data_IF_548776860059
#
_entry.id   IF_548776860059
#
_cell.length_a   1.000
_cell.length_b   1.000
_cell.length_c   1.000
_cell.angle_alpha   90.00
_cell.angle_beta   90.00
_cell.angle_gamma   90.00
#
_symmetry.space_group_name_H-M   'P 1'
#
loop_
_entity.id
_entity.type
_entity.pdbx_description
1 polymer ?
#
# COMPACT_ATOMS: atom_id res chain seq x y z
N UNK A 1 -24.46 -39.03 -14.41
CA UNK A 1 -24.64 -38.11 -13.47
C UNK A 1 -23.11 -37.92 -12.92
N UNK A 2 -22.82 -36.60 -13.25
CA UNK A 2 -21.10 -36.03 -12.49
C UNK A 2 -21.26 -34.67 -12.82
N UNK A 3 -22.33 -34.18 -12.50
CA UNK A 3 -22.14 -32.28 -12.43
C UNK A 3 -22.28 -32.43 -11.02
N UNK A 4 -21.12 -31.45 -10.28
CA UNK A 4 -21.44 -30.75 -8.96
C UNK A 4 -20.24 -30.80 -8.02
N UNK A 5 -19.09 -30.39 -8.50
CA UNK A 5 -17.99 -30.21 -7.84
C UNK A 5 -17.33 -29.00 -7.99
N UNK A 6 -17.34 -28.52 -8.95
CA UNK A 6 -17.11 -26.91 -9.21
C UNK A 6 -17.38 -25.92 -8.43
N UNK A 7 -18.71 -26.11 -8.03
CA UNK A 7 -19.35 -24.37 -7.73
C UNK A 7 -19.11 -24.90 -5.99
N UNK A 8 -18.34 -25.91 -5.20
CA UNK A 8 -18.68 -25.63 -3.72
C UNK A 8 -17.21 -25.41 -3.59
N UNK A 9 -16.02 -24.82 -4.63
CA UNK A 9 -14.80 -24.82 -3.71
C UNK A 9 -14.44 -23.21 -3.84
N UNK A 10 -15.51 -22.54 -4.67
CA UNK A 10 -15.36 -21.06 -4.25
C UNK A 10 -15.58 -20.34 -2.67
N UNK A 11 -16.29 -20.73 -2.43
CA UNK A 11 -17.29 -20.18 -0.84
C UNK A 11 -15.99 -20.79 0.51
N UNK A 12 -15.21 -21.34 0.18
CA UNK A 12 -14.18 -21.79 0.98
C UNK A 12 -12.99 -21.02 1.01
N UNK A 13 -12.64 -20.29 0.12
CA UNK A 13 -11.53 -19.38 -0.42
C UNK A 13 -11.75 -17.77 -0.42
N UNK A 14 -12.63 -17.43 0.37
CA UNK A 14 -12.86 -15.86 0.51
C UNK A 14 -12.94 -15.19 2.34
N UNK A 15 -11.71 -15.59 2.66
CA UNK A 15 -11.55 -15.18 4.13
C UNK A 15 -11.71 -13.69 4.83
N UNK A 16 -11.96 -12.84 3.91
CA UNK A 16 -12.41 -11.76 4.15
C UNK A 16 -13.95 -11.27 4.11
N UNK A 17 -14.67 -12.06 3.80
CA UNK A 17 -16.40 -12.33 3.84
C UNK A 17 -16.89 -11.20 4.54
N UNK A 18 -17.84 -10.36 4.29
CA UNK A 18 -17.89 -9.64 5.44
C UNK A 18 -16.89 -8.09 6.56
N UNK A 19 -16.28 -8.64 5.99
CA UNK A 19 -15.26 -7.68 6.52
C UNK A 19 -15.47 -6.09 5.71
N UNK A 20 -14.92 -5.14 6.14
CA UNK A 20 -14.93 -3.56 5.71
C UNK A 20 -13.58 -3.32 5.38
N UNK A 21 -13.15 -2.69 4.65
CA UNK A 21 -12.04 -2.28 4.33
C UNK A 21 -12.19 -0.95 3.80
N UNK A 22 -11.44 0.05 4.47
CA UNK A 22 -11.05 1.01 3.48
C UNK A 22 -9.39 1.52 3.13
N UNK A 23 -9.24 1.41 2.01
CA UNK A 23 -8.22 1.61 1.28
C UNK A 23 -7.77 3.27 0.82
N UNK A 24 -7.59 4.20 1.81
CA UNK A 24 -7.05 5.15 1.45
C UNK A 24 -5.81 5.55 0.31
N UNK A 25 -5.85 6.02 -0.88
CA UNK A 25 -4.74 6.21 -2.27
C UNK A 25 -4.61 5.19 -2.88
N UNK A 26 -6.23 4.45 -3.04
CA UNK A 26 -6.63 3.51 -3.92
C UNK A 26 -6.32 3.59 -5.40
N UNK A 27 -6.33 4.83 -6.21
CA UNK A 27 -6.39 5.14 -7.31
C UNK A 27 -5.51 4.40 -8.37
N UNK A 28 -4.19 4.51 -7.39
CA UNK A 28 -3.26 3.26 -8.57
C UNK A 28 -2.20 2.40 -7.67
N UNK A 29 -1.18 1.86 -8.73
CA UNK A 29 0.19 1.81 -8.04
C UNK A 29 -0.33 0.42 -6.46
N UNK A 30 0.25 0.53 -5.45
CA UNK A 30 -0.36 -0.27 -3.86
C UNK A 30 -1.32 -0.13 -3.57
N UNK A 31 -1.44 1.11 -3.58
CA UNK A 31 -3.58 1.02 -3.14
C UNK A 31 -4.58 0.39 -4.00
N UNK A 32 -4.35 0.75 -5.53
CA UNK A 32 -5.43 -0.17 -6.19
C UNK A 32 -4.94 -1.65 -6.16
N UNK A 33 -3.49 -2.06 -6.18
CA UNK A 33 -3.81 -3.30 -5.93
C UNK A 33 -4.21 -3.86 -4.52
N UNK A 34 -3.75 -3.56 -3.27
CA UNK A 34 -4.59 -3.78 -2.07
C UNK A 34 -6.04 -3.76 -2.00
N UNK A 35 -6.79 -3.04 -2.70
CA UNK A 35 -8.33 -2.79 -2.79
C UNK A 35 -8.50 -4.46 -3.52
N UNK A 36 -8.11 -4.09 -4.73
CA UNK A 36 -8.39 -5.44 -5.75
C UNK A 36 -8.16 -6.85 -4.53
N UNK A 37 -6.89 -7.02 -4.41
CA UNK A 37 -6.53 -8.45 -3.50
C UNK A 37 -7.93 -8.14 -2.55
N UNK A 38 -7.70 -7.29 -1.86
CA UNK A 38 -9.08 -7.26 -0.60
C UNK A 38 -10.10 -7.90 -1.04
N UNK A 39 -10.57 -7.57 -1.92
CA UNK A 39 -11.84 -7.58 -2.48
C UNK A 39 -11.81 -9.30 -2.96
N UNK A 40 -10.73 -9.37 -3.38
CA UNK A 40 -10.91 -10.80 -3.94
C UNK A 40 -10.69 -11.94 -2.91
N UNK A 41 -10.32 -11.70 -1.77
CA UNK A 41 -10.80 -12.17 -0.93
C UNK A 41 -12.04 -11.82 0.09
N UNK A 42 -13.06 -11.47 -0.54
CA UNK A 42 -14.19 -11.24 -0.18
C UNK A 42 -15.10 -10.24 0.48
N UNK A 43 -14.07 -8.95 0.49
CA UNK A 43 -14.58 -7.55 1.66
C UNK A 43 -14.95 -6.82 0.59
N UNK A 44 -16.15 -6.11 1.45
CA UNK A 44 -16.08 -4.60 0.91
C UNK A 44 -14.94 -3.49 1.14
N UNK A 45 -14.92 -2.98 -0.05
CA UNK A 45 -13.78 -2.31 -0.15
C UNK A 45 -14.15 -0.51 -0.35
N UNK A 46 -14.63 0.25 0.56
CA UNK A 46 -14.33 1.61 0.38
C UNK A 46 -12.82 2.15 -0.51
N UNK A 47 -12.62 2.13 -1.63
CA UNK A 47 -11.57 2.92 -2.78
C UNK A 47 -11.72 4.62 -2.33
N UNK A 48 -10.72 5.10 -2.17
CA UNK A 48 -10.17 6.43 -2.10
C UNK A 48 -9.11 7.12 -2.91
N UNK A 49 -9.66 8.40 -3.25
CA UNK A 49 -8.72 9.24 -3.74
C UNK A 49 -8.95 10.35 -4.34
N UNK A 50 -7.91 11.23 -5.10
CA UNK A 50 -8.27 12.60 -5.54
C UNK A 50 -8.84 12.32 -6.89
N UNK A 51 -8.24 11.74 -7.63
CA UNK A 51 -8.14 11.42 -9.09
C UNK A 51 -9.79 10.29 -9.55
N UNK A 52 -10.86 11.11 -10.12
CA UNK A 52 -11.78 10.26 -10.37
C UNK A 52 -11.76 10.53 -12.43
N UNK A 53 -12.75 10.43 -12.82
CA UNK A 53 -13.33 10.51 -14.31
C UNK A 53 -13.51 11.70 -14.94
N UNK A 54 -14.01 12.61 -13.86
CA UNK A 54 -13.98 13.63 -13.98
C UNK A 54 -13.16 14.86 -13.21
N UNK A 55 -12.41 14.50 -12.47
CA UNK A 55 -11.69 15.06 -11.98
C UNK A 55 -9.82 14.52 -11.72
N UNK A 56 -8.68 15.47 -12.24
CA UNK A 56 -7.33 14.86 -12.01
C UNK A 56 -6.60 15.71 -10.93
N UNK A 57 -6.17 14.94 -10.04
CA UNK A 57 -5.26 15.50 -8.93
C UNK A 57 -3.57 16.25 -9.33
N UNK A 58 -3.37 17.03 -8.88
CA UNK A 58 -1.86 17.41 -9.03
C UNK A 58 -0.86 16.30 -9.51
N UNK A 59 -0.69 15.26 -9.31
CA UNK A 59 -0.18 14.54 -10.38
C UNK A 59 -0.05 14.47 -11.88
N UNK A 60 -1.20 14.54 -11.91
CA UNK A 60 -1.30 15.10 -13.58
C UNK A 60 -1.97 13.47 -14.35
N UNK A 61 -2.03 12.67 -13.74
CA UNK A 61 -2.41 10.96 -14.38
C UNK A 61 -3.86 10.98 -14.44
N UNK A 62 -4.76 11.04 -15.57
CA UNK A 62 -5.71 10.89 -15.99
C UNK A 62 -6.19 9.44 -16.28
N UNK A 63 -5.02 8.32 -16.47
CA UNK A 63 -5.34 6.77 -16.89
C UNK A 63 -5.98 6.16 -15.91
N UNK A 64 -5.71 6.62 -14.53
CA UNK A 64 -6.22 5.14 -13.28
C UNK A 64 -6.98 6.18 -12.22
N UNK A 65 -8.40 5.64 -12.13
CA UNK A 65 -9.14 6.64 -11.36
C UNK A 65 -9.72 5.61 -10.03
N UNK A 66 -10.30 6.39 -9.51
CA UNK A 66 -10.86 5.43 -8.15
C UNK A 66 -11.79 4.57 -8.19
N UNK A 67 -13.03 5.33 -9.28
CA UNK A 67 -13.90 4.40 -10.16
C UNK A 67 -13.78 2.86 -10.44
N UNK A 68 -13.10 3.04 -11.34
CA UNK A 68 -12.11 1.74 -11.90
C UNK A 68 -11.51 0.78 -11.36
N UNK A 69 -10.86 1.13 -9.78
CA UNK A 69 -10.30 0.63 -9.44
C UNK A 69 -11.75 -0.53 -8.32
N UNK A 70 -13.06 0.65 -7.87
CA UNK A 70 -14.32 -0.18 -7.64
C UNK A 70 -14.74 -0.89 -8.18
N UNK A 71 -14.78 -0.64 -10.01
CA UNK A 71 -14.98 -1.68 -10.61
C UNK A 71 -14.00 -3.02 -10.67
N UNK A 72 -13.05 -2.81 -10.34
CA UNK A 72 -12.04 -4.02 -10.40
C UNK A 72 -11.92 -4.64 -8.96
N UNK A 73 -12.53 -4.00 -8.13
CA UNK A 73 -12.47 -5.01 -6.86
C UNK A 73 -13.86 -5.83 -6.83
N UNK A 74 -14.93 -5.22 -7.10
CA UNK A 74 -15.84 -5.99 -7.52
C UNK A 74 -16.33 -7.09 -8.61
N UNK A 75 -15.01 -7.13 -9.80
CA UNK A 75 -14.77 -8.13 -10.57
C UNK A 75 -14.23 -9.34 -10.03
N UNK A 76 -13.33 -9.06 -8.64
CA UNK A 76 -12.74 -9.74 -8.31
C UNK A 76 -13.21 -10.48 -7.70
N UNK A 77 -14.02 -10.41 -6.94
CA UNK A 77 -15.28 -10.81 -6.42
C UNK A 77 -15.85 -10.50 -4.80
N UNK A 78 -15.44 -9.21 -4.91
CA UNK A 78 -15.31 -8.23 -3.54
C UNK A 78 -16.42 -7.11 -3.93
N UNK A 79 -16.81 -6.28 -3.08
CA UNK A 79 -17.92 -4.98 -3.14
C UNK A 79 -16.86 -3.89 -3.31
N UNK A 80 -16.76 -2.98 -4.21
CA UNK A 80 -15.86 -1.92 -4.12
C UNK A 80 -16.59 -0.60 -4.23
N UNK A 81 -16.55 0.56 -3.52
CA UNK A 81 -17.20 1.28 -3.11
C UNK A 81 -16.22 2.71 -3.63
N UNK A 82 -16.45 3.15 -4.87
CA UNK A 82 -15.67 4.34 -4.88
C UNK A 82 -15.90 5.70 -3.85
N UNK A 83 -14.85 6.28 -3.60
CA UNK A 83 -15.01 7.39 -2.71
C UNK A 83 -14.01 8.79 -3.17
N UNK A 84 -14.61 9.94 -3.81
CA UNK A 84 -13.86 10.85 -3.82
C UNK A 84 -13.47 11.81 -2.77
N UNK A 85 -12.30 11.47 -2.14
CA UNK A 85 -11.80 12.46 -0.67
C UNK A 85 -10.71 12.46 -1.07
N UNK A 86 -10.40 13.74 -0.68
CA UNK A 86 -9.03 14.66 -0.55
C UNK A 86 -8.58 14.25 1.00
N UNK A 87 -7.47 13.71 1.37
CA UNK A 87 -7.41 12.82 2.81
C UNK A 87 -6.77 13.75 3.47
N UNK A 88 -6.58 15.07 2.87
CA UNK A 88 -5.74 16.40 3.38
C UNK A 88 -6.93 17.48 4.14
N UNK A 89 -8.00 17.30 3.59
CA UNK A 89 -9.44 17.71 3.86
C UNK A 89 -10.38 17.19 4.78
N UNK A 90 -10.13 17.46 6.16
CA UNK A 90 -11.09 16.62 7.14
C UNK A 90 -12.35 16.57 7.14
N UNK A 91 -12.63 17.79 6.66
CA UNK A 91 -14.37 17.24 6.19
C UNK A 91 -15.02 16.07 5.46
N UNK A 92 -13.97 15.65 4.36
CA UNK A 92 -14.47 14.88 3.40
C UNK A 92 -13.67 13.22 3.87
N UNK A 93 -12.56 13.22 4.90
CA UNK A 93 -12.58 12.35 5.66
C UNK A 93 -13.62 11.87 6.99
N UNK A 94 -14.25 13.31 7.77
CA UNK A 94 -15.22 13.33 8.66
C UNK A 94 -16.39 12.31 7.63
N UNK A 95 -16.87 13.00 6.71
CA UNK A 95 -17.85 12.84 5.76
C UNK A 95 -17.84 11.14 5.26
N UNK A 96 -16.66 10.68 5.05
CA UNK A 96 -16.12 9.11 4.45
C UNK A 96 -16.82 8.65 5.60
N UNK A 97 -15.80 8.80 6.56
CA UNK A 97 -16.11 7.91 7.71
C UNK A 97 -17.60 7.59 8.58
N UNK A 98 -18.24 8.58 8.19
CA UNK A 98 -19.80 8.60 8.53
C UNK A 98 -20.35 7.89 8.00
N UNK A 99 -20.07 7.89 6.47
CA UNK A 99 -21.16 7.19 5.80
C UNK A 99 -20.06 5.88 5.83
N UNK A 100 -19.10 5.08 5.81
CA UNK A 100 -19.11 3.82 6.33
C UNK A 100 -19.89 3.52 7.53
N UNK A 101 -19.94 4.53 8.85
CA UNK A 101 -20.30 4.12 10.04
C UNK A 101 -22.21 3.80 9.70
N UNK A 102 -22.48 4.30 9.12
CA UNK A 102 -23.89 4.63 8.15
C UNK A 102 -24.24 3.46 7.62
N UNK A 103 -23.63 2.64 7.02
CA UNK A 103 -23.36 1.62 5.70
C UNK A 103 -22.92 0.83 6.30
N UNK A 104 -22.04 0.31 7.32
CA UNK A 104 -21.97 -0.58 7.24
C UNK A 104 -21.62 -0.66 9.56
N UNK A 105 -21.57 0.44 9.94
CA UNK A 105 -21.78 0.58 11.59
C UNK A 105 -20.09 0.20 12.18
N UNK A 106 -19.03 -0.24 11.26
CA UNK A 106 -18.02 -0.37 11.60
C UNK A 106 -16.77 -0.47 10.72
N UNK A 107 -15.46 -0.56 10.88
CA UNK A 107 -14.30 -0.68 9.73
C UNK A 107 -13.41 -2.14 10.94
N UNK A 108 -13.16 -3.07 9.44
CA UNK A 108 -12.08 -3.53 9.87
C UNK A 108 -11.10 -3.65 9.73
N UNK A 109 -10.80 -2.96 8.84
CA UNK A 109 -9.09 -2.98 7.90
C UNK A 109 -9.08 -1.36 7.15
N UNK A 110 -8.24 -0.79 8.35
CA UNK A 110 -7.68 0.76 7.22
C UNK A 110 -6.29 0.30 6.88
N UNK A 111 -5.91 0.96 5.61
CA UNK A 111 -5.23 1.01 4.77
C UNK A 111 -4.61 2.24 4.29
N UNK A 112 -3.53 3.03 4.83
CA UNK A 112 -3.03 4.20 3.84
C UNK A 112 -1.82 4.18 3.02
N UNK A 113 -1.83 4.30 2.11
CA UNK A 113 -1.18 4.13 1.08
C UNK A 113 -1.02 5.38 0.40
N UNK A 114 -1.21 6.63 1.16
CA UNK A 114 -1.09 7.86 0.73
C UNK A 114 -0.23 8.62 0.70
N UNK A 115 0.09 8.98 -0.85
CA UNK A 115 1.12 9.58 -1.29
C UNK A 115 0.43 10.41 -2.33
N UNK A 116 1.47 11.02 -2.86
CA UNK A 116 0.88 11.96 -4.54
C UNK A 116 2.14 12.74 -4.59
N UNK A 117 3.13 12.75 -4.09
CA UNK A 117 4.29 13.55 -3.94
C UNK A 117 5.47 13.44 -4.93
N UNK A 118 5.31 12.71 -6.23
CA UNK A 118 6.35 11.81 -7.52
C UNK A 118 6.54 12.82 -8.21
N UNK A 119 5.87 14.19 -8.35
CA UNK A 119 5.91 15.07 -9.41
C UNK A 119 7.24 15.91 -8.33
N UNK A 120 6.89 16.09 -6.95
CA UNK A 120 7.88 16.84 -6.19
C UNK A 120 9.44 16.19 -6.21
N UNK A 121 9.55 14.54 -6.08
CA UNK A 121 10.58 14.12 -6.30
C UNK A 121 11.59 14.43 -7.31
N UNK A 122 11.08 14.81 -8.19
CA UNK A 122 12.36 14.73 -9.67
C UNK A 122 12.43 16.28 -9.57
N UNK A 123 11.42 16.75 -9.58
CA UNK A 123 11.19 18.52 -9.20
C UNK A 123 12.07 19.24 -8.65
N UNK A 124 12.43 18.40 -6.96
CA UNK A 124 12.72 19.57 -6.06
C UNK A 124 13.90 19.01 -5.16
N UNK A 125 13.37 17.36 -5.17
CA UNK A 125 14.62 16.37 -3.99
C UNK A 125 15.50 15.41 -4.29
N UNK A 126 15.37 14.85 -5.32
CA UNK A 126 16.06 14.11 -5.77
C UNK A 126 17.64 14.70 -6.35
N UNK A 127 18.55 14.41 -5.80
CA UNK A 127 19.76 14.82 -6.07
C UNK A 127 20.03 16.64 -5.36
N UNK A 128 18.94 16.72 -4.24
CA UNK A 128 19.49 17.93 -3.76
C UNK A 128 19.35 18.14 -2.26
N UNK A 129 20.02 18.78 -1.85
CA UNK A 129 20.42 18.92 -0.20
C UNK A 129 18.86 19.77 0.41
N UNK A 130 18.25 19.46 1.50
CA UNK A 130 17.47 19.63 2.09
C UNK A 130 17.03 21.31 2.23
N UNK A 131 18.59 21.97 2.39
CA UNK A 131 18.53 23.58 1.92
C UNK A 131 18.29 23.94 0.53
N UNK A 132 18.66 23.32 -0.63
CA UNK A 132 18.17 23.72 -1.89
C UNK A 132 16.76 23.15 -2.52
N UNK A 133 16.21 22.62 -1.56
CA UNK A 133 14.90 22.65 -1.72
C UNK A 133 14.19 23.87 -1.72
N UNK A 134 13.30 23.71 -2.60
CA UNK A 134 12.06 24.45 -2.35
C UNK A 134 11.19 24.78 -1.02
N UNK A 135 11.12 25.25 -0.05
CA UNK A 135 10.40 24.80 1.45
C UNK A 135 8.96 24.31 1.11
N UNK A 136 8.42 25.30 0.21
CA UNK A 136 6.94 24.86 -0.04
C UNK A 136 7.36 23.63 -0.95
N UNK A 137 7.82 23.27 -1.40
CA UNK A 137 7.66 22.19 -1.93
C UNK A 137 7.94 20.99 -0.96
N UNK A 138 9.07 21.11 -0.03
CA UNK A 138 9.25 20.09 1.24
C UNK A 138 8.77 20.25 1.92
N UNK A 139 7.39 21.11 2.28
CA UNK A 139 6.64 21.27 3.15
C UNK A 139 5.02 20.09 2.66
N UNK A 140 4.74 20.84 1.29
CA UNK A 140 4.05 19.68 0.36
C UNK A 140 4.36 18.19 0.78
N UNK A 141 5.36 17.92 0.75
CA UNK A 141 5.82 16.18 0.49
C UNK A 141 5.37 15.82 2.26
N UNK A 142 5.54 16.28 3.19
CA UNK A 142 5.66 16.37 4.45
C UNK A 142 3.43 15.97 4.75
N UNK A 143 3.31 17.04 4.18
CA UNK A 143 1.56 17.37 3.95
C UNK A 143 0.70 15.60 3.53
N UNK A 144 1.41 15.41 2.04
CA UNK A 144 1.16 14.53 1.26
C UNK A 144 1.43 13.22 1.91
N UNK A 145 2.45 13.06 2.84
CA UNK A 145 3.02 11.78 3.26
C UNK A 145 2.76 11.38 4.45
N UNK A 146 2.41 12.48 5.42
CA UNK A 146 2.55 12.59 7.43
C UNK A 146 0.92 13.06 7.52
N UNK A 147 1.08 14.10 6.85
CA UNK A 147 -0.91 14.96 7.77
C UNK A 147 -1.73 14.34 7.26
N UNK A 148 -1.88 13.75 6.03
CA UNK A 148 -2.64 12.93 5.01
C UNK A 148 -3.25 11.67 6.19
N UNK A 149 -1.73 10.43 6.28
CA UNK A 149 -2.09 9.73 7.24
C UNK A 149 -2.32 10.02 8.69
N UNK A 150 -2.00 10.78 9.48
CA UNK A 150 -2.55 11.01 10.68
C UNK A 150 -3.87 11.51 10.88
N UNK A 151 -4.58 12.82 10.19
CA UNK A 151 -5.83 12.67 9.57
C UNK A 151 -6.48 11.86 9.57
N UNK A 152 -6.50 10.83 8.19
CA UNK A 152 -7.23 9.66 8.22
C UNK A 152 -7.20 8.81 9.48
N UNK A 153 -6.18 8.08 10.08
CA UNK A 153 -6.04 7.67 10.95
C UNK A 153 -6.58 8.07 12.11
N UNK A 154 -6.82 9.18 12.41
CA UNK A 154 -7.10 9.71 14.18
C UNK A 154 -9.04 10.25 13.57
N UNK A 155 -9.78 10.07 12.19
CA UNK A 155 -10.65 9.89 12.20
C UNK A 155 -11.56 8.75 12.18
N UNK A 156 -10.49 7.76 11.33
CA UNK A 156 -11.24 6.79 11.21
C UNK A 156 -10.91 5.41 12.31
N UNK A 157 -10.03 5.49 13.33
CA UNK A 157 -9.88 4.81 13.97
C UNK A 157 -10.61 4.16 15.12
N UNK A 158 -11.89 5.47 15.63
CA UNK A 158 -12.90 4.89 16.57
C UNK A 158 -13.89 4.30 15.97
N UNK A 159 -14.02 3.77 14.42
CA UNK A 159 -15.14 3.14 13.81
C UNK A 159 -13.87 1.86 13.91
N UNK A 160 -12.82 1.93 13.48
CA UNK A 160 -11.63 0.49 13.53
C UNK A 160 -11.93 -0.31 14.61
N UNK A 161 -12.09 0.49 15.50
CA UNK A 161 -11.90 -0.21 17.10
C UNK A 161 -13.07 -0.88 17.44
N UNK A 162 -14.14 -1.02 16.45
CA UNK A 162 -15.83 -1.10 16.73
C UNK A 162 -15.55 -3.03 16.68
N UNK A 163 -14.49 -3.33 15.77
CA UNK A 163 -13.59 -4.68 15.05
C UNK A 163 -13.69 -5.50 16.26
N UNK A 164 -13.86 -6.72 15.57
CA UNK A 164 -13.73 -7.52 16.70
C UNK A 164 -12.09 -8.50 16.66
N UNK A 165 -11.43 -7.68 15.16
CA UNK A 165 -9.89 -8.07 15.01
C UNK A 165 -9.25 -6.89 14.03
N UNK A 166 -9.09 -5.49 14.74
CA UNK A 166 -9.04 -4.40 13.87
C UNK A 166 -7.14 -4.11 13.49
N UNK A 167 -7.13 -3.93 11.88
CA UNK A 167 -6.21 -3.87 11.55
C UNK A 167 -5.48 -2.76 10.73
N UNK A 168 -4.75 -1.73 11.24
CA UNK A 168 -4.00 -1.17 10.40
C UNK A 168 -2.93 -0.86 9.43
N UNK A 169 -2.96 -0.36 8.79
CA UNK A 169 -1.86 -0.86 7.51
C UNK A 169 -1.04 0.32 7.03
N UNK A 170 -0.04 0.51 7.26
CA UNK A 170 0.84 2.45 6.91
C UNK A 170 1.62 1.56 5.53
N UNK A 171 1.55 1.90 4.62
CA UNK A 171 2.18 1.76 3.04
C UNK A 171 3.31 3.06 3.49
N UNK A 172 4.46 2.53 3.13
CA UNK A 172 5.97 3.49 3.02
C UNK A 172 6.61 2.82 1.85
N UNK A 173 8.03 3.80 1.79
CA UNK A 173 9.21 3.28 1.23
C UNK A 173 10.51 3.07 2.24
N UNK A 174 10.58 1.46 2.51
CA UNK A 174 11.91 1.41 3.13
C UNK A 174 11.19 0.59 4.88
N UNK A 175 11.80 -0.67 5.73
CA UNK A 175 11.67 -0.70 6.16
C UNK A 175 11.99 0.10 7.58
N UNK A 176 11.72 -0.33 8.89
CA UNK A 176 12.67 0.66 10.10
C UNK A 176 14.00 0.30 9.97
N UNK A 177 14.58 -1.05 9.34
CA UNK A 177 15.80 -1.70 9.19
C UNK A 177 16.63 -0.39 8.21
N UNK A 178 15.48 -0.57 7.00
CA UNK A 178 16.55 -0.06 5.60
C UNK A 178 16.61 1.63 6.06
N UNK A 179 15.73 2.40 6.40
CA UNK A 179 15.26 3.58 7.27
C UNK A 179 16.30 4.05 8.36
N UNK A 180 17.29 3.28 8.88
CA UNK A 180 18.12 3.67 9.57
C UNK A 180 19.70 4.42 8.69
N UNK A 181 19.32 4.27 7.14
CA UNK A 181 19.81 4.89 6.58
C UNK A 181 19.12 6.46 6.23
N UNK A 182 20.17 7.64 6.13
CA UNK A 182 19.46 8.52 5.55
C UNK A 182 19.27 8.45 4.17
N UNK A 183 17.96 9.05 3.47
CA UNK A 183 17.26 8.70 2.47
C UNK A 183 17.35 10.55 1.21
N UNK A 184 18.12 10.32 0.20
CA UNK A 184 17.69 10.82 -0.44
C UNK A 184 17.88 12.88 0.22
N UNK A 185 16.57 13.46 0.88
CA UNK A 185 17.09 14.46 1.49
C UNK A 185 15.94 14.74 3.21
N UNK A 186 15.95 15.59 3.62
CA UNK A 186 15.33 15.66 4.81
C UNK A 186 13.72 15.37 4.79
N UNK A 187 13.19 16.22 3.81
CA UNK A 187 11.44 15.92 3.80
C UNK A 187 11.42 15.00 3.13
N UNK A 188 11.59 13.91 2.19
CA UNK A 188 11.40 12.44 2.27
C UNK A 188 11.58 11.43 2.95
N UNK A 189 12.93 11.71 3.57
CA UNK A 189 13.44 10.92 4.70
C UNK A 189 12.07 11.02 5.46
N UNK A 190 11.86 11.97 6.34
CA UNK A 190 10.97 12.22 7.45
C UNK A 190 9.82 11.39 6.69
N UNK A 191 9.16 12.00 5.42
CA UNK A 191 7.68 11.05 4.92
C UNK A 191 7.77 9.69 4.98
N UNK A 192 8.98 9.38 4.72
CA UNK A 192 9.06 7.75 4.51
C UNK A 192 9.14 7.18 5.92
N UNK A 193 9.85 7.91 6.81
CA UNK A 193 10.07 7.38 8.31
C UNK A 193 8.52 7.25 9.03
N UNK A 194 7.74 8.53 8.99
CA UNK A 194 6.44 8.84 10.04
C UNK A 194 5.68 7.33 9.72
N UNK A 195 5.05 7.31 8.65
CA UNK A 195 4.14 5.55 8.49
C UNK A 195 4.78 5.18 9.15
N UNK A 196 5.81 4.26 9.63
CA UNK A 196 6.94 3.28 10.50
C UNK A 196 6.45 3.97 12.09
N UNK A 197 6.72 4.67 12.50
CA UNK A 197 6.56 5.69 13.71
C UNK A 197 5.06 5.25 13.78
N UNK A 198 3.79 6.18 12.81
CA UNK A 198 2.43 5.70 13.06
C UNK A 198 2.27 4.47 13.18
N UNK A 199 2.62 3.36 12.65
CA UNK A 199 1.85 2.12 12.76
C UNK A 199 2.84 1.76 14.29
N UNK A 200 3.98 1.84 14.13
CA UNK A 200 4.29 1.54 15.95
C UNK A 200 3.71 2.18 17.08
N UNK A 201 3.38 3.48 17.17
CA UNK A 201 2.14 3.99 18.17
C UNK A 201 1.15 3.77 18.34
N UNK A 202 0.32 3.09 17.34
CA UNK A 202 -1.08 2.84 17.00
C UNK A 202 -0.79 1.44 17.29
N UNK A 203 -0.09 0.52 17.25
CA UNK A 203 -0.35 -0.49 16.82
C UNK A 203 -0.10 -1.02 19.06
N UNK A 204 0.43 0.15 19.78
CA UNK A 204 0.46 0.55 21.19
C UNK A 204 -1.30 0.50 21.94
N UNK A 205 -1.76 1.56 20.88
CA UNK A 205 -3.29 1.89 21.49
C UNK A 205 -3.95 1.09 20.86
N UNK A 206 -4.19 0.40 19.87
CA UNK A 206 -4.66 -0.84 19.59
C UNK A 206 -4.61 -1.98 20.10
N UNK A 207 -3.71 -2.37 20.78
CA UNK A 207 -3.12 -3.93 21.80
C UNK A 207 -4.45 -3.94 22.06
N UNK A 208 -4.97 -3.18 23.32
CA UNK A 208 -6.54 -2.90 24.56
C UNK A 208 -7.69 -3.77 23.65
N UNK A 209 -7.49 -3.37 22.33
CA UNK A 209 -8.79 -3.67 21.14
C UNK A 209 -8.72 -5.02 21.01
N UNK A 210 -7.12 -5.31 20.92
CA UNK A 210 -6.81 -6.77 20.31
C UNK A 210 -6.33 -6.66 18.66
N UNK A 211 -5.97 -5.80 18.14
CA UNK A 211 -5.68 -4.89 17.05
C UNK A 211 -4.28 -5.08 16.44
N UNK A 212 -4.24 -4.98 15.50
CA UNK A 212 -2.71 -4.79 14.94
C UNK A 212 -2.87 -3.66 14.26
N UNK A 213 -1.31 -3.15 14.38
CA UNK A 213 -0.53 -2.00 13.30
C UNK A 213 0.47 -2.18 12.71
N UNK A 214 0.46 -2.22 11.55
CA UNK A 214 1.95 -2.42 11.16
C UNK A 214 2.54 -1.51 9.76
N UNK A 215 3.46 -1.12 9.39
CA UNK A 215 3.98 -0.55 8.94
C UNK A 215 4.67 -1.51 7.49
N UNK A 216 4.18 -1.75 6.22
CA UNK A 216 4.95 -2.36 4.98
C UNK A 216 5.36 -1.29 4.02
N UNK A 217 6.48 -1.50 3.14
CA UNK A 217 7.18 -1.68 2.62
C UNK A 217 6.96 -2.64 0.96
N UNK A 218 6.76 -1.86 -0.70
CA UNK A 218 6.91 -2.48 -1.24
C UNK A 218 8.74 -2.74 -1.36
N UNK A 219 8.72 -3.39 -2.36
CA UNK A 219 10.21 -3.72 -2.72
C UNK A 219 10.56 -2.48 -4.41
N UNK A 220 11.17 -2.52 -5.23
CA UNK A 220 11.35 -1.94 -6.48
C UNK A 220 10.01 -2.01 -6.94
N UNK A 221 8.90 -1.67 -7.19
CA UNK A 221 7.70 -1.71 -7.41
C UNK A 221 7.11 -1.92 -9.06
N UNK A 222 7.20 -2.82 -9.88
CA UNK A 222 6.58 -1.94 -11.31
C UNK A 222 5.03 -0.96 -11.26
N UNK A 223 4.96 0.06 -10.63
CA UNK A 223 3.51 0.83 -10.92
C UNK A 223 4.04 1.44 -12.14
N UNK A 224 2.22 1.36 -12.55
CA UNK A 224 1.74 1.86 -13.78
C UNK A 224 2.80 3.54 -13.96
N UNK A 225 3.19 3.48 -13.39
CA UNK A 225 4.06 5.28 -13.13
C UNK A 225 5.24 4.54 -13.61
N UNK A 226 6.27 3.78 -13.12
CA UNK A 226 7.53 2.94 -13.11
C UNK A 226 7.30 2.21 -14.29
N UNK A 227 6.88 1.64 -14.63
CA UNK A 227 6.46 1.25 -15.90
C UNK A 227 6.46 1.91 -16.87
N UNK A 228 5.34 3.52 -17.30
CA UNK A 228 5.57 4.63 -18.03
C UNK A 228 6.64 4.97 -17.83
N UNK A 229 7.43 5.46 -16.96
CA UNK A 229 8.70 5.98 -16.53
C UNK A 229 9.97 5.35 -17.91
N UNK A 230 9.84 4.11 -17.61
CA UNK A 230 11.01 2.95 -18.79
C UNK A 230 10.19 3.45 -20.03
N UNK A 231 9.20 3.17 -20.45
CA UNK A 231 8.05 3.20 -21.50
C UNK A 231 8.03 1.70 -21.92
N UNK A 232 8.01 0.92 -21.02
CA UNK A 232 7.59 -0.59 -20.95
C UNK A 232 5.89 -0.73 -20.30
N UNK A 233 5.30 -1.91 -20.40
CA UNK A 233 4.80 -2.36 -19.88
C UNK A 233 4.56 -4.07 -19.16
N UNK A 234 3.51 -4.09 -18.28
CA UNK A 234 3.80 -5.39 -17.84
C UNK A 234 3.92 -6.53 -18.03
N UNK A 235 3.64 -6.77 -19.43
CA UNK A 235 4.10 -8.17 -20.45
C UNK A 235 5.63 -8.06 -20.97
N UNK A 236 6.74 -7.09 -21.04
CA UNK A 236 7.73 -6.38 -21.55
C UNK A 236 8.38 -5.95 -20.70
N UNK A 237 8.44 -5.66 -19.44
CA UNK A 237 8.53 -5.06 -18.33
C UNK A 237 10.74 -5.19 -18.24
N UNK A 238 10.84 -6.27 -18.15
CA UNK A 238 12.12 -6.63 -18.41
C UNK A 238 12.96 -5.73 -19.52
N UNK A 239 12.61 -5.52 -20.35
CA UNK A 239 13.17 -4.46 -21.61
C UNK A 239 13.88 -3.30 -20.39
N UNK A 240 13.15 -2.91 -19.67
CA UNK A 240 13.43 -2.18 -18.81
C UNK A 240 14.88 -2.21 -18.01
N UNK A 241 15.09 -3.65 -17.33
CA UNK A 241 16.84 -3.32 -16.82
C UNK A 241 18.07 -3.14 -17.54
N UNK A 242 17.55 -2.90 -19.08
CA UNK A 242 18.59 -2.51 -19.54
C UNK A 242 19.17 -0.75 -19.43
N UNK A 243 18.12 -0.47 -18.91
CA UNK A 243 17.65 1.31 -18.05
C UNK A 243 18.07 1.25 -17.11
N UNK A 244 17.80 0.59 -16.01
CA UNK A 244 17.99 0.76 -14.24
C UNK A 244 18.31 -1.52 -14.11
N UNK A 245 19.36 -1.48 -14.36
CA UNK A 245 19.44 -3.23 -13.75
C UNK A 245 18.86 -3.92 -12.33
N UNK A 246 18.42 -2.70 -11.51
CA UNK A 246 17.73 -3.59 -10.54
C UNK A 246 16.89 -3.44 -10.32
N UNK A 247 15.64 -2.99 -11.45
CA UNK A 247 14.60 -3.02 -12.42
C UNK A 247 14.47 -5.01 -12.56
N UNK A 248 15.69 -5.67 -12.42
CA UNK A 248 15.60 -7.08 -12.53
C UNK A 248 15.08 -7.81 -11.40
N UNK A 249 14.73 -7.01 -10.44
CA UNK A 249 14.26 -7.45 -8.78
C UNK A 249 13.19 -7.35 -8.53
N UNK A 250 12.51 -6.04 -9.41
CA UNK A 250 11.45 -5.46 -9.59
C UNK A 250 10.00 -6.48 -8.97
N UNK A 251 9.16 -5.84 -8.38
CA UNK A 251 7.55 -6.51 -8.04
C UNK A 251 6.74 -6.26 -8.96
N UNK A 252 5.28 -6.46 -9.14
CA UNK A 252 3.83 -6.11 -9.60
C UNK A 252 3.50 -5.53 -8.11
N UNK A 253 2.57 -4.54 -8.20
CA UNK A 253 1.67 -4.47 -7.16
C UNK A 253 0.80 -4.88 -6.24
N UNK A 254 0.55 -6.23 -6.78
CA UNK A 254 -0.15 -7.57 -6.79
C UNK A 254 0.66 -8.39 -5.39
N UNK A 255 2.04 -7.85 -5.29
CA UNK A 255 2.75 -8.81 -4.59
C UNK A 255 2.83 -8.06 -3.23
N UNK A 256 3.18 -7.25 -3.00
CA UNK A 256 2.52 -6.62 -1.87
C UNK A 256 1.55 -7.03 -1.62
N UNK A 257 0.41 -6.39 -2.48
CA UNK A 257 -1.37 -6.31 -1.63
C UNK A 257 -1.62 -7.97 -1.67
N UNK A 258 -1.37 -9.05 -2.20
CA UNK A 258 -1.37 -10.25 -1.64
C UNK A 258 -0.77 -10.86 -0.80
N UNK A 259 1.01 -10.00 -0.17
CA UNK A 259 1.14 -10.54 0.94
C UNK A 259 0.17 -9.70 2.29
N UNK A 260 -0.13 -8.21 1.88
CA UNK A 260 -1.28 -7.73 3.20
C UNK A 260 -2.75 -8.74 3.22
N UNK A 261 -3.20 -8.66 2.17
CA UNK A 261 -4.23 -9.72 1.76
C UNK A 261 -4.27 -10.87 2.92
N UNK A 262 -3.04 -11.59 2.69
CA UNK A 262 -2.90 -13.01 3.68
C UNK A 262 -2.48 -12.71 5.23
N UNK A 263 -2.15 -11.41 4.61
CA UNK A 263 -1.97 -10.86 6.78
C UNK A 263 -3.31 -10.48 7.36
N UNK A 264 -4.25 -9.54 6.47
CA UNK A 264 -5.46 -9.49 6.65
C UNK A 264 -6.31 -10.56 7.08
N UNK A 265 -6.14 -11.88 6.66
CA UNK A 265 -7.00 -12.88 7.04
C UNK A 265 -6.63 -14.11 8.13
N UNK A 266 -4.83 -13.79 8.60
CA UNK A 266 -4.67 -14.22 9.66
C UNK A 266 -5.09 -13.67 10.76
N UNK A 267 -5.67 -14.66 11.74
CA UNK A 267 -5.73 -14.49 13.02
C UNK A 267 -4.97 -14.40 14.21
N UNK A 268 -3.93 -14.87 13.92
CA UNK A 268 -2.60 -14.82 14.97
C UNK A 268 -1.84 -13.66 14.23
N UNK A 269 -2.44 -12.64 13.28
CA UNK A 269 -1.20 -11.41 13.16
C UNK A 269 -0.86 -10.51 13.94
N UNK A 270 -1.50 -10.49 15.10
CA UNK A 270 -1.30 -9.45 16.26
C UNK A 270 -0.01 -10.07 16.68
N UNK A 271 -0.07 -11.09 17.05
CA UNK A 271 1.34 -11.63 18.05
C UNK A 271 2.30 -11.79 16.99
N UNK A 272 2.13 -11.68 15.82
CA UNK A 272 3.54 -11.48 14.85
C UNK A 272 3.57 -10.33 14.03
N UNK A 273 2.69 -9.32 14.24
CA UNK A 273 3.35 -7.86 13.11
C UNK A 273 2.48 -6.70 13.69
N UNK A 274 2.05 -7.12 15.18
CA UNK A 274 2.28 -5.82 15.83
C UNK A 274 3.21 -4.95 15.92
N UNK A 275 2.96 -3.69 15.53
CA UNK A 275 3.99 -2.67 16.00
C UNK A 275 5.43 -2.48 14.59
N UNK A 276 5.39 -3.50 13.87
CA UNK A 276 6.64 -3.92 13.30
C UNK A 276 6.99 -3.12 11.99
N UNK A 277 7.64 -3.14 11.17
CA UNK A 277 8.11 -2.91 9.68
C UNK A 277 8.47 -3.97 9.32
N UNK A 278 7.52 -4.57 7.56
CA UNK A 278 7.91 -5.01 7.16
C UNK A 278 8.10 -4.70 5.53
N UNK A 279 8.94 -5.88 4.42
CA UNK A 279 8.92 -5.84 3.31
C UNK A 279 7.59 -6.66 2.78
N UNK A 280 7.38 -6.33 1.05
CA UNK A 280 6.71 -7.40 0.90
C UNK A 280 7.26 -8.69 0.84
N UNK A 281 8.46 -8.93 0.86
CA UNK A 281 9.08 -10.16 0.29
C UNK A 281 9.19 -10.64 2.04
N UNK A 282 9.13 -10.23 3.09
CA UNK A 282 9.05 -10.55 4.41
C UNK A 282 7.82 -11.11 4.43
N UNK A 283 6.49 -10.17 4.34
CA UNK A 283 5.15 -11.06 4.48
C UNK A 283 5.15 -12.10 3.40
N UNK A 284 5.65 -12.30 2.13
CA UNK A 284 5.37 -12.96 1.54
C UNK A 284 6.18 -14.28 1.63
N UNK A 285 7.35 -14.44 2.43
CA UNK A 285 8.10 -15.32 2.82
C UNK A 285 7.12 -15.97 3.97
N UNK A 286 6.63 -15.38 4.80
CA UNK A 286 5.69 -16.22 6.47
C UNK A 286 4.78 -16.25 5.39
N UNK A 287 3.66 -16.03 4.40
CA UNK A 287 2.31 -16.78 4.02
C UNK A 287 2.75 -17.27 2.82
N UNK A 288 4.07 -17.41 2.32
CA UNK A 288 3.74 -18.70 0.80
C UNK A 288 3.81 -17.98 -0.33
N UNK A 289 3.35 -16.21 -0.61
CA UNK A 289 2.81 -15.80 -1.10
C UNK A 289 3.62 -15.48 -2.05
N UNK A 290 3.44 -15.41 -4.00
CA UNK A 290 4.18 -15.24 -5.02
C UNK A 290 3.87 -14.03 -5.82
N UNK A 291 4.32 -13.36 -6.41
CA UNK A 291 4.02 -12.40 -7.12
C UNK A 291 3.24 -13.05 -9.03
N UNK A 292 2.70 -12.00 -9.56
CA UNK A 292 1.95 -12.71 -10.72
C UNK A 292 3.04 -12.94 -11.74
N UNK A 293 4.18 -13.03 -11.77
CA UNK A 293 5.32 -14.21 -12.86
C UNK A 293 5.75 -15.39 -11.81
N UNK A 294 4.94 -15.78 -10.91
CA UNK A 294 5.39 -16.92 -9.69
C UNK A 294 6.67 -16.83 -9.22
N UNK A 295 7.36 -15.45 -8.98
CA UNK A 295 8.64 -15.18 -8.48
C UNK A 295 7.89 -14.73 -6.93
N UNK A 296 9.10 -14.49 -6.00
CA UNK A 296 8.82 -13.85 -4.53
C UNK A 296 10.31 -13.18 -4.37
N UNK A 297 10.21 -11.74 -4.94
CA UNK A 297 11.05 -10.97 -5.04
C UNK A 297 11.38 -10.47 -3.48
N UNK A 298 13.03 -10.26 -3.58
CA UNK A 298 13.47 -9.96 -2.48
C UNK A 298 14.27 -8.08 -2.65
N UNK A 299 13.82 -7.04 -3.42
CA UNK A 299 14.84 -6.43 -3.58
C UNK A 299 15.68 -5.65 -2.28
N UNK A 300 14.96 -5.61 -0.86
CA UNK A 300 15.39 -4.90 0.25
C UNK A 300 16.90 -6.00 0.11
N UNK A 301 16.70 -6.76 0.52
CA UNK A 301 17.64 -7.84 0.37
C UNK A 301 18.93 -7.91 -0.66
N UNK A 302 18.37 -7.71 -2.04
CA UNK A 302 19.15 -7.12 -3.13
C UNK A 302 19.91 -6.00 -2.60
N UNK A 303 19.44 -4.91 -2.39
CA UNK A 303 19.71 -3.61 -2.44
C UNK A 303 20.89 -3.54 -1.29
N UNK A 304 20.55 -4.43 0.36
CA UNK A 304 21.62 -4.30 1.43
C UNK A 304 22.46 -5.08 1.00
N UNK A 305 22.82 -6.40 0.02
CA UNK A 305 23.59 -6.61 -0.38
C UNK A 305 24.73 -6.28 -1.37
N UNK A 306 24.11 -5.52 -2.84
CA UNK A 306 25.00 -4.93 -3.46
C UNK A 306 24.82 -3.66 -3.20
N UNK A 307 23.99 -3.14 -3.33
CA UNK A 307 24.18 -1.91 -3.39
C UNK A 307 24.91 -1.08 -2.34
N UNK A 308 24.92 -1.81 -1.16
CA UNK A 308 25.03 -1.53 0.41
C UNK A 308 26.64 -2.18 1.04
N UNK A 309 25.82 -3.28 0.48
CA UNK A 309 26.87 -4.62 1.39
C UNK A 309 28.49 -4.81 0.47
N UNK A 310 28.09 -4.35 -0.88
CA UNK A 310 29.27 -4.62 -1.74
C UNK A 310 29.62 -5.65 -2.45
N UNK A 311 28.44 -6.75 -2.13
CA UNK A 311 28.20 -7.94 -2.33
C UNK A 311 28.47 -8.45 -4.09
N UNK A 312 29.22 -8.79 -5.14
CA UNK A 312 28.81 -9.20 -6.29
C UNK A 312 27.61 -10.46 -6.06
N UNK A 313 26.57 -10.18 -6.66
CA UNK A 313 25.25 -11.14 -6.71
C UNK A 313 24.35 -10.75 -8.14
N UNK A 314 23.96 -11.97 -8.36
CA UNK A 314 22.51 -11.67 -9.47
C UNK A 314 21.56 -11.14 -9.16
N UNK A 315 20.93 -10.29 -9.60
CA UNK A 315 19.21 -10.52 -9.28
C UNK A 315 18.54 -11.72 -9.09
N UNK A 316 18.60 -12.56 -10.21
CA UNK A 316 17.80 -13.87 -9.99
C UNK A 316 18.39 -14.51 -8.39
N UNK A 317 19.76 -14.11 -7.94
CA UNK A 317 19.15 -14.82 -6.35
C UNK A 317 18.24 -14.25 -5.80
N UNK A 318 17.96 -13.06 -5.90
CA UNK A 318 16.94 -12.79 -5.17
C UNK A 318 15.45 -12.38 -6.00
N UNK A 319 15.25 -13.42 -6.66
CA UNK A 319 13.76 -13.72 -6.74
C UNK A 319 13.06 -14.82 -6.92
#
# INVERSE_FOLDING_TARGET
MNQDTTTQHIADDAPLTGRIALVAGATRGAGRALAVELGRLGATVYVTGRTTRTRVSEVGRTTETIEETGELVSAAGGRGIAVPTDHLDEDQVGALVERIEREEGRLDILVNDLWGGEHLLVKSVFGKKSWETPLADGLRILELGVRSHLITAALALPLLVRSDSPLHVEVTDGTAASNRRYRENLFYDLAKNAPIRIAFGLGEELAEYGGTAVAVTPGFMRSEQMLAHFGVSEENWRDAIAQEPAFAVAESPHYLARAVAALAADQDRSARWNKKSASSADLAKAYGVRDVDGSQPDAWAYFEDTRYGGKEGSADDYR
#
